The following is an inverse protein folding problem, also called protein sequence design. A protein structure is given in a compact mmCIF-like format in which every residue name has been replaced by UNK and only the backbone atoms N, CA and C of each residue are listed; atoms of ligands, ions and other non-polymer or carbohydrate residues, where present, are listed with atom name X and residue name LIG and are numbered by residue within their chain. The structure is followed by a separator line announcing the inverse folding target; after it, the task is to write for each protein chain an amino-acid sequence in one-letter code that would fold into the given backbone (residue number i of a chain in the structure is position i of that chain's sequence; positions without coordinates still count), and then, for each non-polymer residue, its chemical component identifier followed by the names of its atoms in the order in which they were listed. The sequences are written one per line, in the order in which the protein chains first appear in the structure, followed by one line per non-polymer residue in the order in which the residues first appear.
data_IF_014193550873
#
_entry.id   IF_014193550873
#
_cell.length_a   1.000
_cell.length_b   1.000
_cell.length_c   1.000
_cell.angle_alpha   90.00
_cell.angle_beta   90.00
_cell.angle_gamma   90.00
#
_symmetry.space_group_name_H-M   'P 1'
#
loop_
_entity.id
_entity.type
_entity.pdbx_description
1 polymer ?
#
# COMPACT_ATOMS: atom_id res chain seq x y z
N UNK A 1 10.86 5.33 -5.04
CA UNK A 1 10.75 6.76 -4.71
C UNK A 1 9.68 7.58 -5.00
N UNK A 2 9.46 7.72 -6.24
CA UNK A 2 9.23 8.65 -7.21
C UNK A 2 7.68 8.64 -6.61
N UNK A 3 7.13 7.85 -6.37
CA UNK A 3 5.63 7.71 -6.63
C UNK A 3 5.62 8.59 -5.04
N UNK A 4 6.24 8.23 -4.04
CA UNK A 4 6.39 8.57 -2.91
C UNK A 4 6.18 10.01 -2.94
N UNK A 5 7.22 10.74 -3.42
CA UNK A 5 7.26 12.07 -3.57
C UNK A 5 6.27 12.37 -4.36
N UNK A 6 5.77 12.44 -5.13
CA UNK A 6 4.20 12.27 -6.00
C UNK A 6 3.24 12.89 -5.16
N UNK A 7 3.33 11.62 -3.98
CA UNK A 7 1.85 11.68 -2.74
C UNK A 7 2.27 12.70 -2.13
N UNK A 8 3.34 13.26 -2.06
CA UNK A 8 3.71 14.29 -0.89
C UNK A 8 3.33 15.56 -1.46
N UNK A 9 3.76 15.85 -3.22
CA UNK A 9 3.19 17.24 -3.87
C UNK A 9 1.41 17.20 -3.42
N UNK A 10 1.11 16.16 -4.00
CA UNK A 10 -0.41 15.81 -3.88
C UNK A 10 -1.20 16.51 -2.34
N UNK A 11 -0.13 16.13 -1.28
CA UNK A 11 -0.75 16.17 -0.18
C UNK A 11 -1.82 14.83 0.19
N UNK A 12 -1.21 13.93 -0.43
CA UNK A 12 -1.71 12.40 -0.17
C UNK A 12 -1.37 12.13 1.45
N UNK A 13 -1.72 11.72 2.39
CA UNK A 13 -1.00 10.60 3.56
C UNK A 13 -0.92 9.53 2.84
N UNK A 14 0.48 8.59 3.05
CA UNK A 14 1.10 7.38 3.38
C UNK A 14 1.37 6.70 4.33
N UNK A 15 1.29 5.59 4.30
CA UNK A 15 1.42 4.40 4.89
C UNK A 15 2.46 3.58 4.57
N UNK A 16 2.75 2.74 5.44
CA UNK A 16 3.90 1.29 4.94
C UNK A 16 3.27 0.45 5.86
N UNK A 17 2.80 -0.57 5.13
CA UNK A 17 2.12 -1.91 5.84
C UNK A 17 3.06 -3.00 5.35
N UNK A 18 3.58 -3.63 6.50
CA UNK A 18 4.35 -4.36 5.90
C UNK A 18 4.63 -5.53 6.99
N UNK A 19 4.60 -7.37 6.44
CA UNK A 19 4.81 -8.16 7.47
C UNK A 19 5.75 -8.29 8.36
N UNK A 20 7.13 -7.47 7.92
CA UNK A 20 8.29 -7.61 8.44
C UNK A 20 8.51 -6.97 9.89
N UNK A 21 9.20 -7.42 10.87
CA UNK A 21 9.07 -6.51 12.14
C UNK A 21 9.89 -5.47 11.77
N UNK A 22 9.73 -4.67 12.76
CA UNK A 22 10.04 -3.36 13.05
C UNK A 22 11.77 -3.80 13.25
N UNK A 23 11.96 -4.43 13.49
CA UNK A 23 13.93 -4.27 13.74
C UNK A 23 14.18 -4.24 12.51
N UNK A 24 13.91 -4.84 11.57
CA UNK A 24 14.25 -5.15 10.08
C UNK A 24 13.77 -3.88 9.34
N UNK A 25 12.39 -3.46 9.41
CA UNK A 25 11.92 -2.31 8.80
C UNK A 25 12.85 -0.96 8.97
N UNK A 26 13.18 -0.99 9.96
CA UNK A 26 13.85 0.30 11.04
C UNK A 26 14.99 0.85 10.02
N UNK A 27 16.01 -0.10 9.17
CA UNK A 27 16.80 0.18 8.46
C UNK A 27 16.46 0.73 7.26
N UNK A 28 15.66 -0.56 6.40
CA UNK A 28 15.25 0.25 5.24
C UNK A 28 14.57 1.53 5.15
N UNK A 29 13.80 2.56 6.70
CA UNK A 29 13.40 3.76 6.80
C UNK A 29 14.12 4.66 6.70
N UNK A 30 15.45 4.07 7.60
CA UNK A 30 16.58 5.11 7.58
C UNK A 30 17.26 5.76 6.05
N UNK A 31 17.46 4.17 5.37
CA UNK A 31 17.78 4.72 3.80
C UNK A 31 17.04 5.25 3.17
N UNK A 32 15.46 5.64 3.42
CA UNK A 32 14.63 5.76 2.56
C UNK A 32 14.56 7.60 2.73
N UNK A 33 14.62 7.55 4.58
CA UNK A 33 14.80 9.25 4.91
C UNK A 33 16.07 10.09 4.22
N UNK A 34 16.66 9.11 4.00
CA UNK A 34 18.21 9.88 3.30
C UNK A 34 17.96 10.10 2.35
N UNK A 35 16.92 9.62 1.17
CA UNK A 35 17.10 9.12 -0.27
C UNK A 35 16.26 10.52 -0.47
N UNK A 36 15.01 10.45 0.62
CA UNK A 36 13.92 11.79 0.06
C UNK A 36 13.89 12.70 0.88
N UNK A 37 15.26 12.80 2.14
CA UNK A 37 15.11 14.29 2.77
C UNK A 37 13.83 14.06 3.99
N UNK A 38 13.39 13.27 4.16
CA UNK A 38 12.23 14.04 5.20
C UNK A 38 11.82 12.16 5.59
N UNK A 39 10.64 12.38 6.63
CA UNK A 39 9.96 11.15 6.79
C UNK A 39 9.66 10.29 5.39
N UNK A 40 9.30 9.26 4.99
CA UNK A 40 9.06 9.05 3.35
C UNK A 40 7.57 8.13 3.95
N UNK A 41 7.24 8.13 5.09
CA UNK A 41 5.38 7.37 5.08
C UNK A 41 4.92 8.08 6.47
N UNK A 42 3.86 8.57 6.53
CA UNK A 42 2.85 9.50 7.88
C UNK A 42 2.46 8.08 9.19
N UNK A 43 2.67 7.07 8.26
CA UNK A 43 2.47 6.09 9.12
C UNK A 43 2.89 4.96 8.62
N UNK A 44 3.68 3.86 9.96
CA UNK A 44 4.24 2.59 9.81
C UNK A 44 3.69 1.15 10.43
N UNK A 45 3.27 0.01 9.88
CA UNK A 45 2.77 -1.05 10.79
C UNK A 45 3.27 -1.81 9.86
N UNK A 46 3.73 -2.42 10.95
CA UNK A 46 4.83 -3.73 11.50
C UNK A 46 4.09 -5.00 11.19
N UNK A 47 4.54 -6.54 11.08
CA UNK A 47 3.93 -7.97 11.50
C UNK A 47 4.59 -7.51 13.25
N UNK A 48 4.37 -6.85 13.96
CA UNK A 48 4.63 -6.51 15.50
C UNK A 48 3.95 -5.82 16.00
N UNK A 49 2.97 -5.16 15.09
CA UNK A 49 2.03 -3.95 15.38
C UNK A 49 0.80 -4.59 15.12
N UNK A 50 0.40 -5.60 14.99
CA UNK A 50 -1.04 -5.87 14.80
C UNK A 50 -0.96 -7.94 15.37
N UNK A 51 -2.35 -7.90 16.01
CA UNK A 51 -2.54 -9.24 16.71
C UNK A 51 -2.10 -10.71 15.40
N UNK A 52 -2.63 -9.92 14.58
CA UNK A 52 -2.99 -10.95 13.31
C UNK A 52 -2.63 -10.01 11.98
N UNK A 53 -1.51 -11.22 11.50
CA UNK A 53 -0.90 -10.25 10.21
C UNK A 53 -1.40 -10.69 9.20
N UNK A 54 -0.90 -10.32 7.79
CA UNK A 54 -1.49 -10.68 6.42
C UNK A 54 -1.09 -12.15 6.19
N UNK A 55 -2.44 -12.60 5.83
CA UNK A 55 -3.91 -12.27 4.77
C UNK A 55 -4.63 -11.73 5.48
N UNK A 56 -5.18 -11.29 6.72
CA UNK A 56 -5.21 -11.01 7.52
C UNK A 56 -5.89 -9.30 7.17
N UNK A 57 -7.29 -8.58 7.64
CA UNK A 57 -7.47 -7.48 7.15
C UNK A 57 -7.12 -6.40 8.28
N UNK A 58 -6.58 -7.08 9.29
CA UNK A 58 -6.25 -6.27 10.31
C UNK A 58 -4.89 -4.80 10.35
N UNK A 59 -3.92 -5.36 9.69
CA UNK A 59 -2.86 -4.57 8.95
C UNK A 59 -3.45 -2.97 8.32
N UNK A 60 -3.75 -3.42 7.51
CA UNK A 60 -4.09 -2.40 6.44
C UNK A 60 -5.81 -1.60 7.36
N UNK A 61 -6.35 -2.21 8.12
CA UNK A 61 -7.66 -1.47 8.89
C UNK A 61 -6.82 -0.52 9.77
N UNK A 62 -5.64 -1.06 10.22
CA UNK A 62 -4.86 -0.29 11.21
C UNK A 62 -4.48 0.85 10.65
N UNK A 63 -3.76 0.88 9.80
CA UNK A 63 -2.94 1.68 8.80
C UNK A 63 -3.95 3.19 8.42
N UNK A 64 -5.41 2.91 7.92
CA UNK A 64 -6.68 3.49 7.65
C UNK A 64 -6.61 4.45 8.45
N UNK A 65 -6.90 3.71 9.87
CA UNK A 65 -7.07 4.45 11.26
C UNK A 65 -6.41 5.36 11.75
N UNK A 66 -4.85 5.09 11.78
CA UNK A 66 -4.00 5.67 12.11
C UNK A 66 -3.90 7.43 11.12
N UNK A 67 -4.24 6.76 10.22
CA UNK A 67 -4.21 7.76 9.17
C UNK A 67 -5.61 8.66 9.03
N UNK A 68 -6.69 7.82 9.53
CA UNK A 68 -7.92 8.80 9.82
C UNK A 68 -8.40 9.15 8.41
N UNK A 69 -8.55 7.61 7.49
CA UNK A 69 -8.92 7.73 6.59
C UNK A 69 -9.81 6.45 6.11
N UNK A 70 -11.35 6.51 5.92
CA UNK A 70 -11.55 4.88 5.50
C UNK A 70 -10.83 3.98 4.29
N UNK A 71 -11.22 2.72 4.92
CA UNK A 71 -10.54 2.27 3.68
C UNK A 71 -11.10 1.78 2.41
N UNK A 72 -11.79 1.86 2.55
CA UNK A 72 -12.76 2.55 0.84
C UNK A 72 -11.99 3.43 -0.07
N UNK A 73 -11.16 3.92 1.10
CA UNK A 73 -10.82 5.62 0.20
C UNK A 73 -9.43 5.51 0.13
N UNK A 74 -8.48 4.22 0.78
CA UNK A 74 -7.43 3.94 0.56
C UNK A 74 -6.84 3.42 -0.76
N UNK A 75 -5.94 3.40 -1.37
CA UNK A 75 -5.84 2.79 -2.18
C UNK A 75 -4.34 1.84 -1.93
N UNK A 76 -3.94 0.87 -1.76
CA UNK A 76 -3.26 -0.06 -1.16
C UNK A 76 -2.13 -0.58 -2.53
N UNK A 77 -1.23 -0.84 -2.50
CA UNK A 77 -0.27 -1.29 -3.55
C UNK A 77 0.61 -2.36 -2.85
N UNK A 78 0.61 -3.73 -3.53
CA UNK A 78 0.96 -4.73 -2.40
C UNK A 78 1.91 -5.49 -3.91
N UNK A 79 2.90 -6.58 -3.99
CA UNK A 79 3.75 -7.00 -4.51
C UNK A 79 3.45 -8.64 -4.09
N UNK A 80 2.39 -8.86 -3.47
CA UNK A 80 2.33 -10.40 -2.96
C UNK A 80 0.52 -10.62 -3.14
N UNK A 81 0.47 -12.43 -2.88
CA UNK A 81 -0.72 -12.28 -2.92
C UNK A 81 -1.37 -12.48 -1.73
N UNK A 82 -0.74 -12.95 -0.37
CA UNK A 82 -1.11 -11.98 0.95
C UNK A 82 -1.21 -11.42 1.23
N UNK A 83 -0.10 -9.81 0.35
CA UNK A 83 -0.67 -8.54 0.91
C UNK A 83 -1.85 -8.28 0.11
N UNK A 84 -1.95 -8.28 -0.83
CA UNK A 84 -3.36 -8.29 -1.79
C UNK A 84 -4.63 -8.54 -1.22
N UNK A 85 -5.01 -9.78 -0.64
CA UNK A 85 -6.12 -10.67 0.11
C UNK A 85 -6.19 -9.67 1.41
N UNK A 86 -5.13 -9.08 2.42
CA UNK A 86 -5.09 -8.31 3.24
C UNK A 86 -5.67 -6.82 2.98
N UNK A 87 -5.19 -6.20 2.16
CA UNK A 87 -5.68 -5.18 1.47
C UNK A 87 -7.20 -5.04 1.37
N UNK A 88 -7.46 -6.47 0.22
CA UNK A 88 -8.94 -6.42 -0.09
C UNK A 88 -9.82 -7.04 1.06
N UNK A 89 -9.31 -7.27 1.76
CA UNK A 89 -10.26 -7.98 3.05
C UNK A 89 -10.51 -7.08 3.79
N UNK A 90 -9.49 -5.94 3.87
CA UNK A 90 -9.79 -4.71 4.75
C UNK A 90 -10.83 -3.56 3.84
N UNK A 91 -11.14 -4.02 2.66
CA UNK A 91 -12.10 -3.03 1.62
C UNK A 91 -11.50 -1.85 0.74
N UNK A 92 -10.04 -1.81 1.15
CA UNK A 92 -9.10 -1.13 0.14
C UNK A 92 -9.71 -1.14 -1.42
N UNK A 93 -9.13 -0.40 -2.73
CA UNK A 93 -9.02 -0.59 -3.46
C UNK A 93 -7.42 -0.93 -3.67
N UNK A 94 -6.91 -1.84 -4.34
CA UNK A 94 -5.95 -2.48 -4.78
C UNK A 94 -5.21 -2.43 -6.08
N UNK A 95 -3.68 -2.27 -6.14
CA UNK A 95 -3.05 -2.57 -7.35
C UNK A 95 -2.14 -3.62 -6.90
N UNK A 96 -1.89 -4.59 -7.61
CA UNK A 96 -0.62 -5.17 -7.39
C UNK A 96 0.35 -4.61 -8.47
N UNK A 97 1.34 -4.79 -8.14
CA UNK A 97 2.91 -4.68 -8.82
C UNK A 97 3.84 -6.11 -8.51
N UNK A 98 3.32 -7.31 -8.90
CA UNK A 98 3.94 -8.08 -8.68
C UNK A 98 5.72 -8.27 -9.32
N UNK A 99 6.19 -9.35 -7.74
CA UNK A 99 7.51 -9.08 -7.72
C UNK A 99 7.65 -11.15 -7.88
N UNK A 100 8.02 -11.51 -8.97
CA UNK A 100 8.04 -12.65 -9.70
C UNK A 100 7.17 -13.84 -9.17
N UNK A 101 5.70 -13.16 -8.79
CA UNK A 101 4.84 -14.25 -8.30
C UNK A 101 3.79 -13.49 -9.00
N UNK A 102 2.95 -14.73 -9.21
CA UNK A 102 1.29 -14.86 -9.99
C UNK A 102 0.66 -14.20 -9.44
N UNK A 103 0.08 -13.60 -9.49
CA UNK A 103 -1.63 -12.62 -8.65
C UNK A 103 -2.24 -12.87 -9.52
N UNK A 104 -3.49 -13.14 -9.02
CA UNK A 104 -4.73 -13.22 -9.61
C UNK A 104 -5.46 -12.22 -9.97
N UNK A 105 -5.67 -11.40 -10.74
CA UNK A 105 -6.28 -10.06 -11.31
C UNK A 105 -7.49 -9.45 -11.46
N UNK A 106 -8.58 -10.78 -10.78
CA UNK A 106 -9.76 -10.60 -10.91
C UNK A 106 -10.77 -9.59 -10.58
N UNK A 107 -9.93 -8.87 -9.29
CA UNK A 107 -10.56 -7.78 -8.32
C UNK A 107 -9.02 -7.26 -8.04
N UNK A 108 -8.33 -7.15 -8.77
CA UNK A 108 -7.26 -5.82 -8.89
C UNK A 108 -6.99 -5.29 -9.75
N UNK A 109 -6.27 -4.07 -10.04
CA UNK A 109 -5.55 -3.88 -11.10
C UNK A 109 -4.07 -4.16 -11.03
N UNK A 110 -3.75 -4.61 -11.86
CA UNK A 110 -2.22 -5.40 -11.96
C UNK A 110 -1.30 -4.71 -13.24
N UNK A 111 -0.50 -3.96 -12.80
CA UNK A 111 0.36 -2.98 -13.20
C UNK A 111 1.97 -3.09 -13.00
N UNK A 112 2.74 -3.10 -14.08
CA UNK A 112 4.47 -4.17 -14.05
C UNK A 112 4.92 -2.98 -12.97
N UNK A 113 4.91 -1.37 -12.97
CA UNK A 113 5.65 -0.74 -12.20
C UNK A 113 4.68 0.26 -11.53
N UNK A 114 5.23 1.50 -11.03
CA UNK A 114 4.54 2.33 -10.16
C UNK A 114 5.42 3.47 -10.80
N UNK A 115 6.33 3.48 -11.65
CA UNK A 115 7.19 4.16 -12.70
C UNK A 115 6.16 4.75 -13.43
N UNK A 116 6.84 6.50 -13.51
CA UNK A 116 5.88 7.54 -14.39
C UNK A 116 4.18 7.47 -14.47
N UNK A 117 4.09 7.15 -13.06
CA UNK A 117 2.52 7.00 -12.51
C UNK A 117 1.99 8.22 -11.87
N UNK A 118 0.78 8.89 -12.06
CA UNK A 118 1.01 9.76 -10.68
C UNK A 118 -0.51 9.02 -9.80
N UNK A 119 -0.50 9.80 -8.57
CA UNK A 119 -1.25 8.62 -7.81
C UNK A 119 -2.70 9.10 -7.98
N UNK A 120 -3.30 9.41 -8.36
CA UNK A 120 -4.65 10.39 -8.60
C UNK A 120 -5.19 9.44 -10.11
N UNK A 121 -4.21 8.99 -10.72
CA UNK A 121 -4.81 8.40 -12.05
C UNK A 121 -4.36 7.13 -11.57
N UNK A 122 -3.61 6.37 -11.13
CA UNK A 122 -3.55 5.53 -10.43
C UNK A 122 -4.72 5.15 -9.41
N UNK A 123 -5.14 6.22 -8.93
CA UNK A 123 -6.55 5.67 -7.86
C UNK A 123 -7.50 5.53 -8.97
N UNK A 124 -7.76 6.67 -9.93
CA UNK A 124 -8.84 6.29 -11.20
C UNK A 124 -9.05 5.23 -11.84
N UNK A 125 -7.84 4.41 -11.95
CA UNK A 125 -7.61 3.31 -12.92
C UNK A 125 -8.09 2.20 -12.06
N UNK A 126 -7.57 2.27 -10.70
CA UNK A 126 -8.23 1.02 -10.06
C UNK A 126 -9.41 0.97 -9.41
N UNK A 127 -10.06 2.10 -9.01
CA UNK A 127 -11.90 2.00 -9.01
C UNK A 127 -12.23 1.83 -10.18
N UNK A 128 -12.10 1.84 -11.23
CA UNK A 128 -12.49 1.89 -12.50
C UNK A 128 -12.65 0.17 -12.93
N UNK A 129 -11.67 -0.44 -12.24
CA UNK A 129 -11.24 -2.03 -12.48
C UNK A 129 -12.04 -2.77 -11.21
N UNK A 130 -11.75 -2.48 -10.06
CA UNK A 130 -12.68 -2.83 -9.14
C UNK A 130 -14.68 -3.09 -9.65
N UNK A 131 -14.79 -1.39 -9.75
CA UNK A 131 -15.90 -1.58 -10.66
C UNK A 131 -16.91 -2.48 -11.77
N UNK A 132 -15.72 -2.77 -12.85
CA UNK A 132 -15.66 -4.03 -13.35
C UNK A 132 -16.09 -5.44 -13.08
N UNK A 133 -15.47 -5.81 -12.00
CA UNK A 133 -15.79 -6.79 -11.54
C UNK A 133 -16.59 -6.94 -10.30
N UNK A 134 -17.28 -6.24 -9.70
CA UNK A 134 -18.76 -5.87 -9.23
C UNK A 134 -20.10 -6.47 -9.58
#
# INVERSE_FOLDING_TARGET
MDFLRACRRAAIPTGLVTAAWRSLVDASLERMRYDVGAEPFDVVVTGDSVTTGKPHAEPYETAARAIGVATRDCLAVEDSPTGVQSAFAAGCVVVAVPQGVRIDGSSVLIVDSLENREPQDLWRDARRHLRRDA
#
